data_IF_112110904240
#
_entry.id   IF_112110904240
#
_cell.length_a   1.000
_cell.length_b   1.000
_cell.length_c   1.000
_cell.angle_alpha   90.00
_cell.angle_beta   90.00
_cell.angle_gamma   90.00
#
_symmetry.space_group_name_H-M   'P 1'
#
loop_
_entity.id
_entity.type
_entity.pdbx_description
1 polymer ?
#
# COMPACT_ATOMS: atom_id res chain seq x y z
N UNK A 1 -10.18 -36.43 -27.28
CA UNK A 1 -10.61 -35.78 -26.39
C UNK A 1 -10.17 -35.20 -25.37
N UNK A 2 -10.30 -36.37 -24.14
CA UNK A 2 -10.07 -36.26 -22.82
C UNK A 2 -8.70 -35.94 -21.78
N UNK A 3 -8.00 -35.14 -22.79
CA UNK A 3 -6.77 -34.52 -22.00
C UNK A 3 -6.71 -33.66 -21.65
N UNK A 4 -7.49 -32.39 -22.05
CA UNK A 4 -7.60 -31.32 -21.84
C UNK A 4 -8.51 -30.59 -20.78
N UNK A 5 -9.55 -31.61 -20.38
CA UNK A 5 -10.08 -31.25 -18.95
C UNK A 5 -9.49 -31.87 -17.76
N UNK A 6 -8.98 -32.63 -17.87
CA UNK A 6 -7.80 -33.07 -16.76
C UNK A 6 -6.45 -32.29 -16.48
N UNK A 7 -6.20 -31.90 -17.47
CA UNK A 7 -5.39 -30.59 -17.14
C UNK A 7 -5.88 -29.23 -16.77
N UNK A 8 -7.09 -29.15 -17.03
CA UNK A 8 -8.05 -27.75 -16.58
C UNK A 8 -8.15 -28.17 -14.98
N UNK A 9 -8.16 -29.01 -15.14
CA UNK A 9 -8.85 -29.40 -13.07
C UNK A 9 -7.59 -29.44 -12.32
N UNK A 10 -6.47 -29.21 -12.79
CA UNK A 10 -5.29 -29.25 -12.02
C UNK A 10 -4.72 -27.92 -12.15
N UNK A 11 -4.92 -26.82 -12.54
CA UNK A 11 -4.47 -25.64 -12.41
C UNK A 11 -4.93 -25.20 -11.08
N UNK A 12 -4.64 -24.59 -10.05
CA UNK A 12 -5.25 -23.99 -9.02
C UNK A 12 -5.43 -22.63 -9.65
N UNK A 13 -7.02 -22.19 -9.91
CA UNK A 13 -7.65 -20.97 -10.39
C UNK A 13 -7.38 -20.17 -9.21
N UNK A 14 -7.46 -20.53 -8.39
CA UNK A 14 -7.60 -20.04 -7.19
C UNK A 14 -6.20 -18.89 -6.49
N UNK A 15 -5.08 -19.85 -6.74
CA UNK A 15 -3.91 -19.15 -6.70
C UNK A 15 -3.21 -18.06 -8.03
N UNK A 16 -3.86 -18.99 -9.04
CA UNK A 16 -3.48 -17.72 -10.47
C UNK A 16 -4.22 -16.47 -10.20
N UNK A 17 -6.06 -16.68 -9.83
CA UNK A 17 -6.57 -15.23 -9.35
C UNK A 17 -6.03 -14.32 -8.56
N UNK A 18 -5.63 -14.58 -7.48
CA UNK A 18 -4.54 -14.30 -6.35
C UNK A 18 -3.33 -13.54 -6.56
N UNK A 19 -2.40 -14.05 -7.35
CA UNK A 19 -1.58 -13.76 -8.00
C UNK A 19 -1.56 -12.77 -8.81
N UNK A 20 -2.59 -12.35 -10.05
CA UNK A 20 -3.07 -11.12 -10.47
C UNK A 20 -3.75 -10.33 -9.62
N UNK A 21 -4.28 -10.60 -8.63
CA UNK A 21 -4.71 -9.27 -8.01
C UNK A 21 -3.82 -8.98 -6.85
N UNK A 22 -2.79 -9.63 -6.39
CA UNK A 22 -1.74 -9.07 -5.86
C UNK A 22 -0.65 -8.58 -6.77
N UNK A 23 -0.81 -8.64 -8.57
CA UNK A 23 0.21 -7.89 -8.63
C UNK A 23 -0.29 -6.02 -9.15
N UNK A 24 -2.18 -6.34 -9.26
CA UNK A 24 -2.59 -5.22 -9.49
C UNK A 24 -2.48 -4.30 -8.54
N UNK A 25 -3.03 -5.16 -7.11
CA UNK A 25 -2.70 -4.65 -5.93
C UNK A 25 -1.46 -3.42 -5.65
N UNK A 26 -0.06 -4.40 -6.04
CA UNK A 26 1.28 -3.80 -5.66
C UNK A 26 1.38 -2.59 -7.01
N UNK A 27 0.68 -2.41 -8.14
CA UNK A 27 1.05 -1.57 -9.05
C UNK A 27 0.54 -0.58 -8.68
N UNK A 28 -1.11 -0.41 -8.31
CA UNK A 28 -2.06 0.71 -7.66
C UNK A 28 -1.31 0.75 -6.37
N UNK A 29 -1.28 0.09 -5.61
CA UNK A 29 -0.33 0.59 -4.55
C UNK A 29 0.72 1.73 -4.45
N UNK A 30 1.53 0.99 -5.03
CA UNK A 30 3.49 2.47 -5.65
C UNK A 30 2.69 3.40 -6.26
N UNK A 31 2.22 3.58 -7.28
CA UNK A 31 1.43 4.88 -7.88
C UNK A 31 0.98 5.20 -7.13
N UNK A 32 -0.16 4.88 -6.45
CA UNK A 32 -1.21 5.73 -5.51
C UNK A 32 -0.41 6.48 -4.30
N UNK A 33 0.54 5.70 -3.41
CA UNK A 33 1.33 5.49 -2.61
C UNK A 33 2.14 7.03 -2.80
N UNK A 34 3.67 6.81 -4.01
CA UNK A 34 4.02 7.80 -4.71
C UNK A 34 3.43 9.31 -4.91
N UNK A 35 2.11 9.46 -5.90
CA UNK A 35 1.50 10.75 -5.82
C UNK A 35 1.22 11.60 -4.53
N UNK A 36 0.19 10.06 -3.76
CA UNK A 36 -0.29 10.62 -2.39
C UNK A 36 0.90 11.42 -1.40
N UNK A 37 1.83 11.03 -1.49
CA UNK A 37 3.02 11.13 -0.85
C UNK A 37 3.75 12.40 -1.33
N UNK A 38 3.77 12.56 -2.72
CA UNK A 38 4.22 14.18 -3.46
C UNK A 38 3.15 14.86 -2.75
N UNK A 39 2.33 14.80 -3.35
CA UNK A 39 0.83 15.85 -3.14
C UNK A 39 1.25 15.49 -1.54
N UNK A 40 1.32 15.19 -0.46
CA UNK A 40 1.48 15.72 1.00
C UNK A 40 2.60 16.14 1.43
N UNK A 41 3.70 15.90 0.99
CA UNK A 41 4.85 16.82 0.72
C UNK A 41 4.60 17.87 0.40
N UNK A 42 4.56 18.20 -1.06
CA UNK A 42 4.21 20.04 -1.91
C UNK A 42 3.06 20.55 -0.83
N UNK A 43 1.76 19.66 -0.25
CA UNK A 43 0.90 20.52 0.47
C UNK A 43 1.69 21.03 1.89
N UNK A 44 2.55 20.44 2.57
CA UNK A 44 3.48 21.02 3.47
C UNK A 44 5.00 21.90 3.72
N UNK A 45 5.48 21.73 1.90
CA UNK A 45 6.47 22.95 1.36
C UNK A 45 5.91 24.12 1.01
N UNK A 46 4.51 24.14 0.02
CA UNK A 46 4.64 25.40 -0.38
C UNK A 46 3.15 26.25 0.92
N UNK A 47 2.74 25.57 1.67
CA UNK A 47 1.75 26.37 2.77
C UNK A 47 3.08 26.75 3.61
N UNK A 48 3.48 25.67 4.36
CA UNK A 48 4.40 25.34 5.47
C UNK A 48 5.77 26.56 5.69
N UNK A 49 6.12 26.65 4.10
CA UNK A 49 7.46 27.10 4.03
C UNK A 49 8.84 26.23 4.50
N UNK A 50 8.13 25.18 4.93
CA UNK A 50 9.50 23.85 5.51
C UNK A 50 9.95 23.12 5.16
N UNK A 51 10.82 23.38 4.02
CA UNK A 51 11.66 22.71 3.68
C UNK A 51 12.51 21.47 4.33
N UNK A 52 11.80 20.54 4.72
CA UNK A 52 12.45 19.18 5.51
C UNK A 52 12.81 17.91 4.73
N UNK A 53 13.86 18.35 4.12
CA UNK A 53 14.53 17.25 3.38
C UNK A 53 14.52 16.10 3.64
N UNK A 54 14.57 15.85 4.83
CA UNK A 54 14.54 14.31 5.89
C UNK A 54 12.84 13.79 5.87
N UNK A 55 12.07 14.58 5.60
CA UNK A 55 10.44 14.03 5.48
C UNK A 55 10.25 13.44 3.31
N UNK A 56 11.01 14.25 3.17
CA UNK A 56 11.26 14.00 1.25
C UNK A 56 12.16 12.43 1.56
N UNK A 57 13.06 12.12 2.33
CA UNK A 57 13.78 10.94 2.16
C UNK A 57 13.09 9.79 2.80
N UNK A 58 12.33 10.48 4.08
CA UNK A 58 11.44 9.37 4.46
C UNK A 58 10.67 8.90 3.92
N UNK A 59 9.43 9.45 3.20
CA UNK A 59 8.87 8.96 2.58
C UNK A 59 8.89 7.80 1.34
N UNK A 60 10.34 8.63 0.64
CA UNK A 60 10.63 8.02 -0.70
C UNK A 60 11.46 6.32 0.14
N UNK A 61 11.75 5.94 0.97
CA UNK A 61 12.04 4.98 1.91
C UNK A 61 11.02 4.06 2.02
N UNK A 62 10.10 4.54 2.33
CA UNK A 62 8.58 3.99 2.71
C UNK A 62 8.13 3.20 1.37
N UNK A 63 8.04 4.57 0.33
CA UNK A 63 7.58 4.00 -0.85
C UNK A 63 8.59 2.75 -1.54
N UNK A 64 9.89 2.59 -1.30
CA UNK A 64 10.81 1.85 -1.95
C UNK A 64 10.82 0.56 -0.79
N UNK A 65 10.54 0.44 0.26
CA UNK A 65 10.32 -0.63 1.20
C UNK A 65 9.04 -1.10 0.71
N UNK A 66 8.02 -0.71 0.42
CA UNK A 66 6.58 -1.27 0.08
C UNK A 66 6.56 -1.56 -1.30
N UNK A 67 7.29 -1.36 -2.01
CA UNK A 67 7.51 -1.78 -3.78
C UNK A 67 8.06 -2.74 -3.84
N UNK A 68 9.79 -3.14 -3.19
CA UNK A 68 10.02 -4.47 -2.72
C UNK A 68 9.76 -5.53 -2.13
N UNK A 69 8.70 -5.38 -0.76
CA UNK A 69 8.27 -6.38 -0.61
C UNK A 69 6.68 -7.10 -1.21
N UNK A 70 6.05 -6.19 -2.29
CA UNK A 70 5.25 -6.36 -3.11
C UNK A 70 6.26 -7.11 -4.45
N UNK A 71 7.21 -6.89 -4.59
CA UNK A 71 7.79 -7.62 -5.47
C UNK A 71 8.30 -9.09 -5.52
N UNK A 72 8.76 -8.86 -4.07
CA UNK A 72 9.10 -10.20 -3.41
C UNK A 72 7.80 -11.01 -3.43
N UNK A 73 6.66 -10.10 -2.83
CA UNK A 73 5.32 -11.39 -2.64
C UNK A 73 5.33 -11.91 -4.17
N UNK A 74 5.10 -11.08 -5.30
CA UNK A 74 4.77 -11.14 -6.29
C UNK A 74 5.55 -12.45 -6.65
N UNK A 75 6.79 -12.63 -6.79
CA UNK A 75 8.02 -13.75 -7.04
C UNK A 75 7.67 -15.15 -6.15
N UNK A 76 7.02 -14.49 -5.01
CA UNK A 76 6.75 -15.88 -3.90
C UNK A 76 5.36 -16.57 -4.87
N UNK A 77 4.77 -15.93 -5.10
CA UNK A 77 3.63 -16.22 -5.37
C UNK A 77 3.49 -17.12 -6.95
N UNK A 78 4.50 -16.46 -7.65
CA UNK A 78 4.62 -16.87 -9.09
C UNK A 78 5.45 -18.74 -8.70
N UNK A 79 6.66 -18.42 -8.08
CA UNK A 79 7.36 -19.95 -7.48
C UNK A 79 6.13 -21.14 -7.09
N UNK A 80 4.97 -20.26 -6.24
CA UNK A 80 4.05 -21.19 -5.54
C UNK A 80 3.40 -21.47 -6.87
N UNK A 81 2.98 -20.62 -7.98
CA UNK A 81 2.05 -20.93 -8.92
C UNK A 81 2.90 -22.64 -9.60
N UNK A 82 4.14 -22.27 -10.26
CA UNK A 82 5.14 -23.09 -10.98
C UNK A 82 5.30 -24.08 -10.34
N UNK A 83 5.25 -24.34 -8.98
CA UNK A 83 5.85 -25.53 -8.12
C UNK A 83 4.31 -26.33 -8.17
N UNK A 84 3.05 -25.64 -8.17
CA UNK A 84 1.95 -26.72 -7.91
C UNK A 84 1.39 -27.04 -9.63
N UNK A 85 1.73 -26.69 -10.94
CA UNK A 85 1.13 -26.48 -12.02
C UNK A 85 1.80 -27.23 -12.94
N UNK A 86 3.07 -28.10 -13.23
CA UNK A 86 3.85 -28.53 -13.93
C UNK A 86 5.09 -29.61 -13.76
N UNK A 87 5.45 -29.28 -12.28
CA UNK A 87 6.97 -29.71 -12.01
C UNK A 87 6.74 -31.36 -11.70
N UNK A 88 5.57 -32.09 -11.86
CA UNK A 88 5.60 -33.72 -10.91
C UNK A 88 6.27 -34.84 -11.84
N UNK A 89 6.41 -34.47 -13.34
CA UNK A 89 7.15 -35.38 -14.51
C UNK A 89 8.49 -35.55 -14.73
N UNK A 90 9.30 -34.50 -14.72
CA UNK A 90 11.12 -34.24 -15.22
C UNK A 90 11.89 -34.32 -14.03
N UNK A 91 11.56 -33.56 -13.06
CA UNK A 91 13.05 -33.05 -12.15
C UNK A 91 13.65 -33.52 -11.13
N UNK A 92 12.53 -34.36 -10.11
CA UNK A 92 12.64 -34.91 -8.72
C UNK A 92 12.76 -36.41 -8.78
N UNK A 93 14.02 -36.92 -9.71
CA UNK A 93 14.67 -38.88 -9.86
C UNK A 93 15.70 -38.70 -8.52
N UNK A 94 15.62 -37.92 -7.48
CA UNK A 94 16.55 -38.12 -6.78
C UNK A 94 15.96 -38.58 -5.27
N UNK A 95 16.84 -39.47 -4.50
CA UNK A 95 15.77 -39.53 -2.88
C UNK A 95 16.17 -38.03 -1.82
N UNK A 96 17.18 -37.48 -2.18
CA UNK A 96 17.48 -36.10 -1.19
C UNK A 96 16.24 -35.49 -1.96
N UNK A 97 15.56 -35.10 -2.92
CA UNK A 97 14.66 -34.06 -3.62
C UNK A 97 13.72 -34.02 -2.52
N UNK A 98 12.95 -35.01 -1.86
CA UNK A 98 11.95 -34.76 -1.43
C UNK A 98 12.23 -34.23 -0.03
N UNK A 99 13.23 -34.12 0.74
CA UNK A 99 13.46 -33.28 1.97
C UNK A 99 13.39 -31.83 1.57
N UNK A 100 14.42 -31.47 0.61
CA UNK A 100 14.39 -30.34 0.31
C UNK A 100 12.98 -29.52 -0.07
N UNK A 101 11.98 -30.23 -0.63
CA UNK A 101 10.72 -30.05 -1.13
C UNK A 101 9.98 -29.58 -0.51
N UNK A 102 10.05 -29.97 0.66
CA UNK A 102 9.00 -29.94 1.96
C UNK A 102 9.70 -28.29 3.18
N UNK A 103 11.30 -28.63 2.90
CA UNK A 103 11.90 -27.61 3.91
C UNK A 103 11.46 -26.26 2.88
N UNK A 104 11.63 -26.34 1.35
CA UNK A 104 11.08 -24.87 0.92
C UNK A 104 9.86 -24.88 1.05
N UNK A 105 9.13 -25.50 1.02
CA UNK A 105 7.50 -25.25 1.29
C UNK A 105 7.50 -24.73 2.35
N UNK A 106 7.80 -24.87 3.62
CA UNK A 106 7.88 -24.46 4.67
C UNK A 106 8.81 -22.63 4.96
N UNK A 107 9.58 -22.81 4.31
CA UNK A 107 10.21 -21.50 4.17
C UNK A 107 9.80 -20.16 3.43
N UNK A 108 8.76 -20.95 2.03
CA UNK A 108 8.12 -19.78 1.95
C UNK A 108 6.83 -19.79 2.31
N UNK A 109 5.98 -20.49 3.34
CA UNK A 109 5.30 -20.03 3.97
C UNK A 109 5.82 -19.28 5.27
N UNK A 110 6.57 -19.22 5.92
CA UNK A 110 7.36 -18.54 6.71
C UNK A 110 7.13 -16.93 6.19
N UNK A 111 8.24 -17.31 4.78
CA UNK A 111 8.20 -15.25 4.00
C UNK A 111 7.06 -15.04 3.98
N UNK A 112 5.88 -15.79 3.57
CA UNK A 112 4.94 -15.27 3.19
C UNK A 112 3.81 -14.73 4.68
N UNK A 113 3.85 -15.57 5.55
CA UNK A 113 3.58 -14.87 6.71
C UNK A 113 3.99 -13.81 7.18
N UNK A 114 5.36 -13.77 6.73
CA UNK A 114 6.04 -12.12 7.65
C UNK A 114 5.80 -11.19 7.04
N UNK A 115 5.83 -11.47 5.51
CA UNK A 115 5.13 -10.38 4.23
C UNK A 115 3.84 -10.32 4.80
N UNK A 116 2.59 -10.78 5.16
CA UNK A 116 1.42 -10.98 5.64
C UNK A 116 1.42 -9.48 6.84
N UNK A 117 1.93 -10.02 7.57
CA UNK A 117 2.38 -9.07 8.77
C UNK A 117 2.76 -7.93 8.75
N UNK A 118 3.62 -7.10 7.62
CA UNK A 118 4.52 -6.03 7.40
C UNK A 118 3.47 -5.71 6.31
N UNK A 119 2.64 -5.84 5.60
CA UNK A 119 1.08 -5.37 4.86
C UNK A 119 0.14 -5.20 6.01
N UNK A 120 -0.12 -6.05 6.94
CA UNK A 120 -1.22 -5.24 7.57
C UNK A 120 -0.45 -3.99 8.47
N UNK A 121 0.93 -3.84 9.11
CA UNK A 121 1.40 -2.95 10.02
C UNK A 121 1.63 -1.94 8.53
N UNK A 122 1.26 -1.44 7.74
CA UNK A 122 1.55 -0.80 6.26
C UNK A 122 -0.22 -0.17 6.23
N UNK A 123 -0.94 -1.11 6.18
CA UNK A 123 -2.23 -0.60 5.99
C UNK A 123 -3.06 -0.06 7.39
N UNK A 124 -2.17 -0.12 8.66
CA UNK A 124 -2.83 0.13 9.98
C UNK A 124 -1.91 2.04 9.72
N UNK A 125 -0.38 2.23 8.94
CA UNK A 125 0.03 3.13 8.99
C UNK A 125 -1.15 4.57 8.16
N UNK A 126 -1.34 3.56 6.90
CA UNK A 126 -2.25 4.05 5.65
C UNK A 126 -3.67 4.63 6.58
N UNK A 127 -4.73 3.61 7.30
CA UNK A 127 -5.84 4.10 7.91
C UNK A 127 -5.35 4.99 8.44
N UNK A 128 -4.66 5.37 9.59
CA UNK A 128 -3.93 6.50 10.62
C UNK A 128 -3.91 7.63 9.50
N UNK A 129 -3.08 7.41 8.59
CA UNK A 129 -2.72 8.83 7.55
C UNK A 129 -4.32 9.45 6.82
N UNK A 130 -4.99 8.39 5.69
CA UNK A 130 -6.24 8.64 5.83
C UNK A 130 -7.07 8.94 6.79
N UNK A 131 -7.29 9.05 7.61
CA UNK A 131 -7.92 9.43 9.10
C UNK A 131 -7.90 10.93 9.15
N UNK A 132 -6.38 11.10 9.02
CA UNK A 132 -6.29 12.67 9.49
C UNK A 132 -6.30 13.84 7.99
N UNK A 133 -6.30 12.96 6.79
CA UNK A 133 -7.05 13.69 5.63
C UNK A 133 -8.37 13.75 5.16
N UNK A 134 -8.85 12.78 5.91
CA UNK A 134 -10.17 12.66 6.26
C UNK A 134 -10.87 14.20 6.96
N UNK A 135 -10.10 14.14 8.20
CA UNK A 135 -10.39 14.92 8.80
C UNK A 135 -10.14 16.81 8.13
N UNK A 136 -8.82 16.91 7.67
CA UNK A 136 -8.72 18.50 6.90
C UNK A 136 -9.65 18.51 6.02
N UNK A 137 -10.55 17.54 5.27
CA UNK A 137 -11.37 17.10 3.92
C UNK A 137 -12.49 18.10 5.15
N UNK A 138 -13.08 17.79 6.39
CA UNK A 138 -14.20 18.13 6.87
C UNK A 138 -13.73 19.12 7.31
N UNK A 139 -12.79 19.75 8.02
CA UNK A 139 -12.92 20.99 8.08
C UNK A 139 -13.19 22.21 6.84
N UNK A 140 -12.95 21.82 5.59
CA UNK A 140 -12.68 22.85 4.37
C UNK A 140 -14.29 22.71 3.85
N UNK A 141 -15.27 21.38 4.26
CA UNK A 141 -16.59 21.21 4.01
C UNK A 141 -17.22 22.14 4.96
N UNK A 142 -16.66 22.66 5.79
CA UNK A 142 -17.58 23.71 6.42
C UNK A 142 -17.88 25.01 6.13
N UNK A 143 -18.79 25.54 6.29
CA UNK A 143 -19.40 26.43 5.61
C UNK A 143 -18.72 27.91 6.02
N UNK A 144 -18.03 28.25 7.32
CA UNK A 144 -17.31 29.47 7.87
C UNK A 144 -16.34 29.30 7.14
N UNK A 145 -15.61 28.24 6.96
CA UNK A 145 -14.44 28.14 5.93
C UNK A 145 -14.66 28.22 4.23
N UNK A 146 -15.55 27.66 3.60
CA UNK A 146 -15.71 27.56 2.51
C UNK A 146 -16.36 29.00 2.15
N UNK A 147 -16.93 30.14 2.84
CA UNK A 147 -17.13 31.67 2.64
C UNK A 147 -15.63 32.56 2.72
N UNK A 148 -14.57 31.43 3.30
CA UNK A 148 -13.28 32.33 3.68
C UNK A 148 -13.09 33.35 4.82
N UNK A 149 -14.06 33.12 5.25
CA UNK A 149 -14.96 34.20 6.30
C UNK A 149 -13.99 34.16 7.81
N UNK A 150 -13.50 32.82 7.67
CA UNK A 150 -12.52 32.33 9.39
C UNK A 150 -10.91 31.38 8.50
N UNK A 151 -10.11 31.91 8.86
CA UNK A 151 -8.51 30.63 8.33
C UNK A 151 -8.55 29.67 8.94
N UNK A 152 -8.35 29.23 8.44
CA UNK A 152 -7.68 27.07 8.90
C UNK A 152 -6.62 27.20 9.72
N UNK A 153 -6.93 26.92 11.33
CA UNK A 153 -5.99 27.63 11.78
C UNK A 153 -5.70 25.59 12.74
N UNK A 154 -4.69 25.09 11.56
CA UNK A 154 -3.42 24.40 11.71
C UNK A 154 -2.78 23.82 13.52
N UNK A 155 -3.14 24.97 14.32
CA UNK A 155 -2.22 24.53 15.30
C UNK A 155 -2.68 23.90 16.37
N UNK A 156 -3.90 23.19 16.24
CA UNK A 156 -4.38 21.73 16.68
C UNK A 156 -3.67 20.46 16.47
N UNK A 157 -2.67 20.83 15.37
CA UNK A 157 -1.69 19.54 14.69
C UNK A 157 -0.75 19.81 15.17
N UNK A 158 0.07 20.84 15.84
CA UNK A 158 0.71 21.34 16.20
C UNK A 158 2.22 19.42 16.53
N UNK A 159 1.85 18.93 16.95
CA UNK A 159 2.30 17.40 16.89
C UNK A 159 2.93 16.96 15.58
N UNK A 160 2.25 17.14 14.52
CA UNK A 160 2.90 17.25 12.93
C UNK A 160 3.87 18.34 12.58
N UNK A 161 4.30 19.01 12.71
CA UNK A 161 5.33 20.04 12.51
C UNK A 161 6.28 19.84 13.75
N UNK A 162 7.33 20.07 12.87
CA UNK A 162 8.75 19.57 14.02
C UNK A 162 8.79 20.64 14.92
N UNK A 163 9.83 21.01 15.86
CA UNK A 163 9.88 21.80 17.06
C UNK A 163 10.43 23.42 16.60
N UNK A 164 9.62 24.80 16.52
CA UNK A 164 10.30 25.59 16.23
C UNK A 164 9.12 26.63 14.93
N UNK A 165 8.18 25.56 14.30
CA UNK A 165 7.50 26.06 13.37
C UNK A 165 6.99 27.85 13.95
N UNK A 166 7.04 28.94 13.49
CA UNK A 166 6.34 29.58 13.78
C UNK A 166 4.85 29.55 13.37
N UNK A 167 4.49 30.06 14.43
CA UNK A 167 2.30 30.05 14.13
C UNK A 167 1.85 30.93 13.10
N UNK A 168 2.20 31.84 12.08
CA UNK A 168 2.10 32.60 11.11
C UNK A 168 1.74 32.07 10.03
N UNK A 169 2.87 30.09 9.76
CA UNK A 169 2.63 29.30 8.51
C UNK A 169 1.80 28.36 9.07
N UNK A 170 1.36 28.27 10.39
CA UNK A 170 0.24 27.29 11.08
C UNK A 170 -1.11 27.45 10.46
N UNK A 171 -1.19 29.23 9.82
CA UNK A 171 -2.64 29.36 9.62
C UNK A 171 -2.55 28.92 7.74
N UNK A 172 -3.57 28.98 7.16
CA UNK A 172 -4.07 28.92 5.68
C UNK A 172 -5.18 30.01 5.61
N UNK A 173 -4.54 31.45 5.65
CA UNK A 173 -5.59 32.68 5.51
C UNK A 173 -5.44 32.99 3.87
N UNK A 174 -6.16 33.98 3.53
CA UNK A 174 -6.66 34.26 2.22
C UNK A 174 -7.42 32.79 1.18
N UNK A 175 -8.10 33.46 0.61
CA UNK A 175 -9.23 32.87 -0.52
C UNK A 175 -8.67 32.00 -1.64
N UNK A 176 -7.45 32.33 -2.24
CA UNK A 176 -6.70 31.58 -3.01
C UNK A 176 -6.11 30.72 -2.19
N UNK A 177 -5.23 30.45 -1.12
CA UNK A 177 -4.53 29.35 -0.65
C UNK A 177 -4.76 28.45 0.20
N UNK A 178 -6.45 29.22 0.13
CA UNK A 178 -7.50 28.13 1.31
C UNK A 178 -8.10 26.81 0.19
N UNK A 179 -8.75 27.55 -1.03
CA UNK A 179 -9.18 26.62 -2.48
C UNK A 179 -8.18 26.07 -2.51
N UNK A 180 -7.01 26.20 -2.75
CA UNK A 180 -5.50 25.65 -2.93
C UNK A 180 -5.43 24.28 -2.44
N UNK A 181 -5.55 24.47 -1.00
CA UNK A 181 -5.18 23.54 0.22
C UNK A 181 -6.75 22.47 -0.15
N UNK A 182 -7.37 23.28 -0.18
CA UNK A 182 -8.77 21.94 0.12
C UNK A 182 -8.90 21.36 -1.31
N UNK A 183 -9.33 21.77 -2.91
CA UNK A 183 -9.58 21.09 -3.75
C UNK A 183 -8.16 20.53 -4.50
N UNK A 184 -6.81 21.49 -4.24
CA UNK A 184 -5.51 20.71 -4.39
C UNK A 184 -4.89 19.93 -4.09
N UNK A 185 -4.69 19.93 -3.07
CA UNK A 185 -4.22 19.07 -2.10
C UNK A 185 -5.12 17.85 -1.33
N UNK A 186 -5.83 18.36 -0.74
CA UNK A 186 -6.70 17.36 0.29
C UNK A 186 -7.49 16.46 -0.26
N UNK A 187 -8.84 16.98 -1.38
CA UNK A 187 -9.50 16.33 -2.37
C UNK A 187 -8.37 15.08 -2.71
N UNK A 188 -7.43 16.00 -3.50
CA UNK A 188 -6.59 14.78 -4.51
C UNK A 188 -5.91 13.50 -3.40
N UNK A 189 -5.07 13.95 -2.47
CA UNK A 189 -4.71 13.04 -1.41
C UNK A 189 -5.77 12.05 -1.21
N UNK A 190 -6.44 12.49 -0.60
CA UNK A 190 -7.34 11.61 0.40
C UNK A 190 -8.08 10.64 -0.65
N UNK A 191 -8.63 10.69 -1.94
CA UNK A 191 -8.54 9.92 -3.02
C UNK A 191 -7.56 8.92 -3.37
N UNK A 192 -6.11 9.41 -3.22
CA UNK A 192 -5.54 8.51 -3.43
C UNK A 192 -4.93 7.94 -2.59
N UNK A 193 -5.38 8.38 -1.02
CA UNK A 193 -4.90 6.99 -0.03
C UNK A 193 -6.28 6.55 -0.08
N UNK A 194 -7.42 6.67 -0.22
CA UNK A 194 -8.45 5.92 -0.04
C UNK A 194 -8.13 4.42 -1.38
N UNK A 195 -7.24 4.72 -2.17
CA UNK A 195 -7.33 3.83 -4.10
C UNK A 195 -6.14 3.37 -2.80
N UNK A 196 -5.07 3.57 -1.94
CA UNK A 196 -4.02 2.93 -1.37
C UNK A 196 -4.06 1.93 -0.74
N UNK A 197 -5.28 2.49 0.30
CA UNK A 197 -5.66 1.58 1.33
C UNK A 197 -6.38 0.55 0.66
N UNK A 198 -7.55 0.62 -0.41
CA UNK A 198 -8.14 -0.57 -0.78
C UNK A 198 -7.14 -1.26 -1.85
N UNK A 199 -6.62 -0.84 -2.45
CA UNK A 199 -4.77 -1.83 -2.89
C UNK A 199 -4.11 -2.46 -2.32
N UNK A 200 -4.43 -2.26 -0.21
CA UNK A 200 -2.96 -2.90 0.49
C UNK A 200 -4.25 -4.03 0.88
N UNK A 201 -5.38 -3.58 0.85
CA UNK A 201 -6.34 -4.50 1.42
C UNK A 201 -6.57 -5.60 0.46
N UNK A 202 -6.71 -5.48 -1.53
CA UNK A 202 -6.60 -6.88 -2.06
C UNK A 202 -5.24 -7.42 -2.21
N UNK A 203 -3.75 -6.79 -1.95
CA UNK A 203 -2.84 -7.54 -1.20
C UNK A 203 -2.89 -8.28 -0.23
N UNK A 204 -3.42 -8.18 1.14
CA UNK A 204 -3.67 -8.89 1.91
C UNK A 204 -4.26 -9.68 1.56
N UNK A 205 -5.85 -9.64 1.30
CA UNK A 205 -6.31 -10.72 0.72
C UNK A 205 -5.95 -11.75 -0.17
N UNK A 206 -5.08 -11.32 -1.62
CA UNK A 206 -4.97 -12.46 -2.07
C UNK A 206 -3.44 -13.22 -1.17
N UNK A 207 -2.92 -12.32 -0.48
CA UNK A 207 -1.89 -12.98 0.04
C UNK A 207 -2.39 -14.31 1.30
N UNK A 208 -3.56 -13.91 1.77
CA UNK A 208 -4.32 -14.88 2.56
C UNK A 208 -5.01 -16.15 2.31
N UNK A 209 -5.18 -15.34 0.60
CA UNK A 209 -6.08 -16.69 0.01
C UNK A 209 -5.05 -17.73 -0.28
N UNK A 210 -3.89 -17.61 -0.65
CA UNK A 210 -2.79 -18.51 -1.04
C UNK A 210 -1.98 -18.81 0.16
N UNK A 211 -2.04 -18.62 1.17
CA UNK A 211 -1.88 -19.38 2.10
C UNK A 211 -2.92 -20.37 2.67
N UNK A 212 -4.26 -19.75 2.62
CA UNK A 212 -5.49 -21.04 3.23
C UNK A 212 -5.49 -22.00 1.75
N UNK A 213 -5.26 -21.94 1.29
CA UNK A 213 -5.06 -22.81 -0.31
C UNK A 213 -3.75 -23.79 0.05
N UNK A 214 -2.93 -23.26 0.76
CA UNK A 214 -1.40 -23.88 0.94
C UNK A 214 -1.66 -24.57 2.63
N UNK A 215 -2.45 -24.31 2.92
CA UNK A 215 -2.95 -24.98 4.43
C UNK A 215 -3.48 -26.73 4.38
N UNK A 216 -4.14 -26.52 3.14
CA UNK A 216 -5.34 -27.60 3.25
C UNK A 216 -4.52 -28.59 2.78
N UNK A 217 -3.41 -28.82 1.83
CA UNK A 217 -2.77 -29.84 1.33
C UNK A 217 -1.53 -30.10 1.93
#
# INVERSE_FOLDING_TARGET
>A
MGCCEKCMTRIPYATLIATIMCALGVVIFCGTMYRGATLAVLMFSEIFNMQLFWVDAVKMTFVLIGACMGALGLMILMVGFLATGATRHKVYRGWGSRVSGRLSCAIFLCITYVLQIAWILMFCFLVLVTFVFTIFWKMCENPRVSTYQDSIDLTQFYFLFPEGTRQEHMKVSGESSVRAFCIDYVEKAELMFVLATAASVLVILSLVSDLSSKSLL
#
